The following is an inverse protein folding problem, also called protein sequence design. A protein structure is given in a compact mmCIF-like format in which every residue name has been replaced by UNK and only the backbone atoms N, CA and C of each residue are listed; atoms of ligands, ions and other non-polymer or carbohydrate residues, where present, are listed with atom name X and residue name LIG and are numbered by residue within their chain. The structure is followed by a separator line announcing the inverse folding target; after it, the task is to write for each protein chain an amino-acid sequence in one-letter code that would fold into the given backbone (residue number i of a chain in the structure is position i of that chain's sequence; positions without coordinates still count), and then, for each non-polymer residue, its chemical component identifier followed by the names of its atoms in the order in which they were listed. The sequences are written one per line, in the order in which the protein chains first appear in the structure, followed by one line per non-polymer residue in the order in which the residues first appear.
data_IF_150492088316
#
_entry.id   IF_150492088316
#
_cell.length_a   1.000
_cell.length_b   1.000
_cell.length_c   1.000
_cell.angle_alpha   90.00
_cell.angle_beta   90.00
_cell.angle_gamma   90.00
#
_symmetry.space_group_name_H-M   'P 1'
#
loop_
_entity.id
_entity.type
_entity.pdbx_description
1 polymer ?
#
# COMPACT_ATOMS: atom_id res chain seq x y z
N UNK A 1 -32.79 21.92 -30.45
CA UNK A 1 -32.16 22.69 -29.12
C UNK A 1 -31.42 21.76 -28.98
N UNK A 2 -30.24 22.16 -29.55
CA UNK A 2 -28.11 21.24 -29.14
C UNK A 2 -28.00 21.70 -27.48
N UNK A 3 -28.28 20.98 -26.67
CA UNK A 3 -27.82 21.15 -25.56
C UNK A 3 -26.53 20.85 -25.34
N UNK A 4 -25.62 22.38 -25.55
CA UNK A 4 -24.34 22.87 -24.78
C UNK A 4 -23.69 22.44 -23.44
N UNK A 5 -22.88 21.22 -24.18
CA UNK A 5 -22.50 19.80 -22.28
C UNK A 5 -21.65 21.19 -21.98
N UNK A 6 -21.95 21.89 -20.49
CA UNK A 6 -20.86 22.82 -19.70
C UNK A 6 -20.24 21.73 -19.29
N UNK A 7 -19.10 21.94 -20.31
CA UNK A 7 -17.70 21.21 -19.44
C UNK A 7 -17.38 22.27 -18.25
N UNK A 8 -17.98 21.76 -16.99
CA UNK A 8 -17.57 22.45 -15.82
C UNK A 8 -15.80 22.40 -15.59
N UNK A 9 -15.03 23.45 -15.75
CA UNK A 9 -14.31 23.27 -15.39
C UNK A 9 -13.58 22.61 -14.25
N UNK A 10 -13.51 21.57 -13.43
CA UNK A 10 -13.42 21.17 -12.34
C UNK A 10 -12.19 22.54 -11.46
N UNK A 11 -12.52 22.72 -10.25
CA UNK A 11 -12.12 24.06 -9.42
C UNK A 11 -11.12 23.46 -8.72
N UNK A 12 -11.08 21.99 -7.97
CA UNK A 12 -10.61 21.23 -7.09
C UNK A 12 -9.88 20.01 -7.54
N UNK A 13 -8.75 19.31 -6.97
CA UNK A 13 -8.05 18.59 -7.26
C UNK A 13 -8.02 17.50 -5.64
N UNK A 14 -7.41 16.27 -6.14
CA UNK A 14 -7.01 15.43 -5.54
C UNK A 14 -5.93 16.56 -4.53
N UNK A 15 -4.90 16.96 -4.37
CA UNK A 15 -3.64 17.38 -3.95
C UNK A 15 -4.64 19.04 -2.86
N UNK A 16 -6.05 19.55 -3.77
CA UNK A 16 -6.78 20.25 -2.90
C UNK A 16 -6.87 19.82 -0.98
N UNK A 17 -7.06 18.20 -1.03
CA UNK A 17 -7.38 17.32 0.32
C UNK A 17 -6.00 17.12 1.20
N UNK A 18 -4.87 17.34 0.18
CA UNK A 18 -3.79 16.85 1.18
C UNK A 18 -3.02 17.67 2.46
N UNK A 19 -3.38 16.85 3.49
CA UNK A 19 -3.21 17.43 5.01
C UNK A 19 -4.16 18.62 5.36
N UNK A 20 -5.06 18.36 4.85
CA UNK A 20 -6.11 19.84 4.58
C UNK A 20 -7.03 19.29 6.24
N UNK A 21 -7.19 20.35 7.21
CA UNK A 21 -7.83 20.16 8.17
C UNK A 21 -8.96 20.86 8.29
N UNK A 22 -10.42 20.77 8.49
CA UNK A 22 -11.77 21.71 8.67
C UNK A 22 -12.65 21.29 9.77
N UNK A 23 -13.13 21.81 10.22
CA UNK A 23 -13.73 22.32 11.39
C UNK A 23 -14.95 22.91 10.87
N UNK A 24 -15.75 21.61 10.61
CA UNK A 24 -17.45 21.97 10.61
C UNK A 24 -18.02 20.99 10.67
N UNK A 25 -19.43 21.21 10.36
CA UNK A 25 -20.67 20.01 10.55
C UNK A 25 -20.80 19.42 9.83
N UNK A 26 -20.44 19.49 8.24
CA UNK A 26 -20.13 18.88 7.20
C UNK A 26 -19.39 19.59 6.06
N UNK A 27 -18.92 18.56 5.28
CA UNK A 27 -17.81 19.34 4.63
C UNK A 27 -17.90 19.22 2.71
N UNK A 28 -18.26 20.00 2.01
CA UNK A 28 -18.94 20.00 0.85
C UNK A 28 -17.97 20.71 -0.16
N UNK A 29 -17.46 19.98 -1.34
CA UNK A 29 -16.45 20.11 -2.39
C UNK A 29 -16.41 19.38 -3.42
N UNK A 30 -17.11 20.89 -4.42
CA UNK A 30 -17.62 19.86 -5.95
C UNK A 30 -16.68 21.77 -6.83
N UNK A 31 -16.63 21.40 -8.30
CA UNK A 31 -16.09 20.12 -8.83
C UNK A 31 -14.72 19.59 -8.35
N UNK A 32 -14.39 18.33 -8.41
CA UNK A 32 -13.40 18.00 -7.60
C UNK A 32 -12.75 17.02 -8.76
N UNK A 33 -11.82 17.70 -9.57
CA UNK A 33 -11.52 16.55 -10.84
C UNK A 33 -9.99 15.52 -10.19
N UNK A 34 -10.40 14.06 -10.21
CA UNK A 34 -10.24 12.91 -9.98
C UNK A 34 -9.18 12.16 -11.22
N UNK A 35 -8.41 11.49 -10.88
CA UNK A 35 -7.57 10.25 -11.47
C UNK A 35 -8.24 9.16 -11.41
N UNK A 36 -8.24 7.81 -12.40
CA UNK A 36 -9.01 6.55 -11.83
C UNK A 36 -7.58 6.45 -10.85
N UNK A 37 -8.35 5.84 -9.14
CA UNK A 37 -7.38 5.01 -8.47
C UNK A 37 -7.28 6.70 -7.59
N UNK A 38 -7.15 7.64 -7.64
CA UNK A 38 -7.03 8.67 -6.46
C UNK A 38 -7.71 8.48 -5.32
N UNK A 39 -7.44 8.04 -4.26
CA UNK A 39 -7.50 8.08 -3.11
C UNK A 39 -7.66 9.58 -2.04
N UNK A 40 -8.96 9.78 -2.15
CA UNK A 40 -9.30 10.87 -1.29
C UNK A 40 -9.92 9.95 0.74
N UNK A 41 -8.77 10.10 1.79
CA UNK A 41 -9.08 9.85 2.67
C UNK A 41 -9.86 10.78 3.64
N UNK A 42 -10.52 10.14 4.86
CA UNK A 42 -11.10 11.24 5.78
C UNK A 42 -11.19 10.57 7.15
N UNK A 43 -10.83 11.34 8.02
CA UNK A 43 -10.79 10.74 9.59
C UNK A 43 -11.50 12.03 9.94
N UNK A 44 -12.35 11.79 11.38
CA UNK A 44 -12.96 13.03 12.02
C UNK A 44 -12.66 12.79 13.44
N UNK A 45 -12.72 14.28 14.05
CA UNK A 45 -12.17 14.33 15.37
C UNK A 45 -13.30 15.22 16.25
N UNK A 46 -14.18 15.11 17.49
CA UNK A 46 -13.77 13.77 17.66
C UNK A 46 -14.67 12.19 17.30
N UNK A 47 -14.32 11.17 17.25
CA UNK A 47 -15.02 10.18 16.69
C UNK A 47 -14.95 9.07 17.95
N UNK A 48 -16.52 8.58 18.05
CA UNK A 48 -16.77 7.82 19.08
C UNK A 48 -17.07 6.04 17.98
N UNK A 49 -17.19 5.24 18.74
CA UNK A 49 -17.58 3.81 18.43
C UNK A 49 -19.07 3.79 17.81
N UNK A 50 -19.21 3.63 17.11
CA UNK A 50 -20.74 3.88 16.32
C UNK A 50 -21.20 4.81 15.52
N UNK A 51 -20.34 5.54 15.52
CA UNK A 51 -20.17 7.18 14.65
C UNK A 51 -20.10 6.80 13.58
N UNK A 52 -20.36 7.09 12.44
CA UNK A 52 -20.44 6.54 11.10
C UNK A 52 -20.03 7.63 10.20
N UNK A 53 -18.90 7.78 9.40
CA UNK A 53 -18.64 8.85 8.71
C UNK A 53 -19.90 8.66 7.00
N UNK A 54 -20.65 9.06 6.65
CA UNK A 54 -21.15 8.94 4.97
C UNK A 54 -20.34 9.92 4.47
N UNK A 55 -20.01 9.52 3.14
CA UNK A 55 -19.70 10.08 2.06
C UNK A 55 -20.42 9.85 0.60
N UNK A 56 -21.15 11.30 0.53
CA UNK A 56 -21.59 11.15 -1.04
C UNK A 56 -21.12 12.01 -1.75
N UNK A 57 -20.90 11.01 -3.49
CA UNK A 57 -20.17 11.21 -4.71
C UNK A 57 -21.13 11.29 -5.58
N UNK A 58 -21.49 12.73 -6.37
CA UNK A 58 -22.08 13.00 -7.55
C UNK A 58 -21.17 12.82 -8.78
N UNK A 59 -21.51 12.28 -9.66
CA UNK A 59 -20.78 12.09 -10.99
C UNK A 59 -21.70 12.46 -12.48
N UNK A 60 -22.27 13.21 -12.32
CA UNK A 60 -23.00 13.19 -13.43
C UNK A 60 -24.15 13.51 -13.04
N UNK A 61 -25.23 13.12 -13.57
CA UNK A 61 -26.79 12.25 -13.10
C UNK A 61 -26.68 11.59 -11.89
N UNK A 62 -25.69 10.49 -11.64
CA UNK A 62 -25.62 10.18 -10.60
C UNK A 62 -25.33 10.25 -8.93
N UNK A 63 -25.29 9.71 -8.22
CA UNK A 63 -24.81 10.00 -6.20
C UNK A 63 -24.77 8.32 -5.83
N UNK A 64 -23.71 8.52 -5.94
CA UNK A 64 -23.47 7.06 -4.80
C UNK A 64 -22.78 7.83 -3.13
N UNK A 65 -23.35 6.55 -2.68
CA UNK A 65 -23.35 6.69 -0.96
C UNK A 65 -22.02 5.38 -0.49
N UNK A 66 -21.20 6.11 0.13
CA UNK A 66 -20.09 5.69 1.05
C UNK A 66 -20.08 5.66 2.53
N UNK A 67 -19.86 4.40 3.28
CA UNK A 67 -19.85 4.68 4.84
C UNK A 67 -18.64 3.91 5.08
N UNK A 68 -18.21 4.45 6.31
CA UNK A 68 -17.34 3.68 7.47
C UNK A 68 -17.14 4.36 8.15
N UNK A 69 -16.61 3.59 9.75
CA UNK A 69 -16.69 4.08 11.14
C UNK A 69 -15.74 4.97 11.12
N UNK A 70 -16.29 6.03 11.59
CA UNK A 70 -15.37 7.42 12.41
C UNK A 70 -14.09 7.06 12.78
N UNK A 71 -14.09 6.20 13.60
CA UNK A 71 -12.93 5.60 14.44
C UNK A 71 -11.80 4.84 13.34
N UNK A 72 -12.00 4.59 12.46
CA UNK A 72 -11.38 4.24 11.18
C UNK A 72 -11.45 4.95 10.11
N UNK A 73 -12.07 5.81 9.91
CA UNK A 73 -12.23 6.74 8.75
C UNK A 73 -12.83 5.92 7.58
N UNK A 74 -12.64 7.20 6.34
CA UNK A 74 -13.36 6.80 5.05
C UNK A 74 -12.65 7.22 4.32
N UNK A 75 -12.63 6.18 3.11
CA UNK A 75 -11.22 6.50 1.84
C UNK A 75 -12.25 5.89 0.71
N UNK A 76 -12.25 7.12 -0.41
CA UNK A 76 -12.85 7.15 -1.63
C UNK A 76 -11.83 6.82 -2.16
N UNK A 77 -11.65 5.52 -3.27
CA UNK A 77 -11.40 5.68 -4.44
C UNK A 77 -12.22 6.08 -6.18
N UNK A 78 -11.45 6.92 -6.74
CA UNK A 78 -12.14 7.27 -7.85
C UNK A 78 -12.13 6.07 -8.89
N UNK A 79 -13.34 5.95 -9.18
CA UNK A 79 -13.46 4.92 -10.12
C UNK A 79 -13.04 4.85 -11.60
N UNK A 80 -13.41 6.69 -12.12
CA UNK A 80 -12.81 6.57 -13.23
C UNK A 80 -12.00 7.97 -12.95
N UNK A 81 -11.51 9.12 -14.31
CA UNK A 81 -11.12 10.16 -14.70
C UNK A 81 -12.21 11.06 -14.66
N UNK A 82 -12.45 11.86 -14.15
CA UNK A 82 -13.82 12.31 -13.73
C UNK A 82 -13.95 13.53 -12.55
N UNK A 83 -15.19 14.25 -12.57
CA UNK A 83 -15.15 15.15 -12.32
C UNK A 83 -16.50 15.12 -11.00
N UNK A 84 -16.27 15.07 -9.66
CA UNK A 84 -16.70 14.45 -8.77
C UNK A 84 -17.12 15.53 -7.70
N UNK A 85 -18.59 15.77 -7.82
CA UNK A 85 -18.90 16.62 -5.72
C UNK A 85 -18.66 15.56 -4.79
N UNK A 86 -18.11 16.00 -4.27
CA UNK A 86 -18.23 15.21 -2.85
C UNK A 86 -18.47 15.88 -1.29
N UNK A 87 -19.34 15.17 -0.80
CA UNK A 87 -19.81 15.60 0.52
C UNK A 87 -19.67 14.87 1.55
N UNK A 88 -19.04 15.30 2.64
CA UNK A 88 -19.35 14.56 4.16
C UNK A 88 -19.96 14.81 5.31
N UNK A 89 -20.58 13.86 5.35
CA UNK A 89 -21.31 14.29 6.71
C UNK A 89 -21.05 12.95 8.25
N UNK A 90 -21.40 13.53 9.51
CA UNK A 90 -21.06 12.60 10.58
C UNK A 90 -22.72 11.92 10.96
N UNK A 91 -23.03 10.67 10.83
CA UNK A 91 -24.05 10.46 11.73
C UNK A 91 -23.59 9.78 13.08
N UNK A 92 -23.84 10.18 14.14
CA UNK A 92 -23.94 10.12 15.55
C UNK A 92 -24.55 8.80 16.11
N UNK A 93 -23.47 7.40 16.66
CA UNK A 93 -24.79 6.52 17.50
C UNK A 93 -25.13 7.65 18.83
N UNK A 94 -24.80 8.87 18.87
CA UNK A 94 -25.66 9.08 20.67
C UNK A 94 -25.47 10.69 20.19
N UNK A 95 -25.23 11.44 21.45
CA UNK A 95 -25.12 13.42 21.43
C UNK A 95 -23.97 13.26 20.40
N UNK A 96 -24.64 14.26 19.38
CA UNK A 96 -23.68 14.72 18.45
C UNK A 96 -22.35 15.79 19.34
N UNK A 97 -21.25 15.42 18.64
CA UNK A 97 -20.58 16.38 19.05
C UNK A 97 -20.67 18.15 18.85
N UNK A 98 -20.55 19.37 19.50
CA UNK A 98 -20.78 20.04 19.28
C UNK A 98 -19.61 21.20 18.34
N UNK A 99 -18.12 20.08 18.23
CA UNK A 99 -17.11 20.61 17.33
C UNK A 99 -16.80 19.66 16.32
N UNK A 100 -16.55 19.54 15.01
CA UNK A 100 -16.24 18.20 14.49
C UNK A 100 -15.30 18.94 13.19
N UNK A 101 -13.93 18.21 13.63
CA UNK A 101 -12.84 18.38 12.66
C UNK A 101 -12.39 17.33 11.72
N UNK A 102 -12.52 17.51 10.33
CA UNK A 102 -12.37 16.59 9.37
C UNK A 102 -10.92 16.85 9.20
N UNK A 103 -10.07 15.58 8.69
CA UNK A 103 -8.50 15.61 8.37
C UNK A 103 -9.26 14.66 7.29
N UNK A 104 -8.35 15.49 5.36
CA UNK A 104 -7.94 15.22 4.85
C UNK A 104 -6.90 14.66 4.34
N UNK A 105 -6.72 13.56 3.66
CA UNK A 105 -5.63 13.06 2.94
C UNK A 105 -5.98 13.36 1.44
N UNK A 106 -4.84 13.22 0.39
CA UNK A 106 -5.19 12.55 -0.75
C UNK A 106 -3.70 11.76 -1.27
N UNK A 107 -3.63 10.76 -1.85
CA UNK A 107 -3.10 9.80 -2.09
C UNK A 107 -3.02 9.56 -4.05
N UNK A 108 -2.43 9.70 -4.67
CA UNK A 108 -2.21 9.57 -5.99
C UNK A 108 -2.50 7.99 -6.18
N UNK A 109 -3.80 7.14 -5.82
CA UNK A 109 -3.87 5.66 -6.00
C UNK A 109 -4.04 5.37 -7.61
N UNK A 110 -3.03 6.13 -7.97
CA UNK A 110 -2.11 5.07 -9.06
C UNK A 110 -1.81 3.66 -8.39
N UNK A 111 -2.36 2.36 -9.10
CA UNK A 111 -1.48 1.27 -9.08
C UNK A 111 0.24 1.54 -8.13
N UNK A 112 0.10 0.71 -6.96
CA UNK A 112 1.03 0.23 -6.09
C UNK A 112 2.49 0.93 -6.95
N UNK A 113 3.03 2.27 -6.73
CA UNK A 113 4.24 2.60 -6.79
C UNK A 113 5.03 1.36 -7.23
N UNK A 114 4.70 1.18 -8.40
CA UNK A 114 6.14 -0.15 -9.03
C UNK A 114 7.13 0.93 -8.84
N UNK A 115 7.88 0.73 -7.37
CA UNK A 115 9.07 1.04 -7.15
C UNK A 115 9.36 -0.04 -7.65
N UNK A 116 10.51 0.13 -8.69
CA UNK A 116 10.86 -0.74 -9.75
C UNK A 116 11.25 -1.56 -8.95
N UNK A 117 11.16 -2.99 -9.43
CA UNK A 117 11.85 -4.29 -8.60
C UNK A 117 11.79 -5.23 -10.14
N UNK A 118 12.87 -5.07 -10.72
CA UNK A 118 13.65 -5.68 -12.16
C UNK A 118 13.65 -7.04 -11.85
N UNK A 119 13.71 -7.33 -10.89
CA UNK A 119 13.83 -8.86 -10.86
C UNK A 119 12.71 -9.41 -9.83
N UNK A 120 11.91 -8.65 -9.49
CA UNK A 120 10.64 -9.33 -8.93
C UNK A 120 10.13 -10.37 -7.75
N UNK A 121 11.92 -9.71 -7.02
CA UNK A 121 12.49 -10.35 -5.58
C UNK A 121 11.13 -9.96 -4.28
N UNK A 122 10.59 -9.12 -4.46
CA UNK A 122 9.01 -8.30 -3.73
C UNK A 122 10.34 -7.24 -2.93
N UNK A 123 11.58 -6.81 -3.46
CA UNK A 123 12.59 -5.89 -2.85
C UNK A 123 12.18 -4.46 -3.91
N UNK A 124 12.39 -3.44 -3.59
CA UNK A 124 12.33 -2.01 -4.84
C UNK A 124 14.27 -2.29 -5.01
N UNK A 125 14.41 -1.96 -6.74
CA UNK A 125 15.23 -1.63 -6.70
C UNK A 125 16.28 -0.44 -6.10
N UNK A 126 15.83 0.80 -5.45
CA UNK A 126 16.61 1.53 -4.87
C UNK A 126 16.87 1.06 -3.21
N UNK A 127 16.56 0.15 -2.41
CA UNK A 127 16.56 -0.56 -1.61
C UNK A 127 17.20 -2.35 -1.71
N UNK A 128 17.34 -2.81 -3.49
CA UNK A 128 17.61 -3.93 -3.46
C UNK A 128 19.08 -4.13 -3.76
N UNK A 129 19.50 -5.10 -2.36
CA UNK A 129 21.25 -4.97 -2.04
C UNK A 129 21.84 -5.95 -3.64
N UNK A 130 20.58 -6.66 -4.01
CA UNK A 130 20.95 -7.55 -4.99
C UNK A 130 19.95 -7.55 -6.36
N UNK A 131 20.32 -7.22 -7.00
CA UNK A 131 19.69 -6.49 -8.42
C UNK A 131 19.68 -7.57 -9.65
N UNK A 132 19.42 -8.68 -8.92
CA UNK A 132 19.31 -9.86 -10.22
C UNK A 132 18.89 -11.21 -9.24
N UNK A 133 18.04 -11.33 -8.25
CA UNK A 133 17.83 -12.29 -7.70
C UNK A 133 16.75 -13.02 -8.52
N UNK A 134 17.51 -14.01 -8.29
CA UNK A 134 16.59 -15.56 -9.39
C UNK A 134 16.18 -16.12 -8.41
N UNK A 135 14.31 -16.19 -8.52
CA UNK A 135 13.57 -17.40 -7.29
C UNK A 135 13.32 -18.21 -8.81
N UNK A 136 13.30 -19.65 -8.20
CA UNK A 136 13.59 -19.71 -6.95
C UNK A 136 15.71 -20.63 -6.89
N UNK A 137 16.10 -20.18 -6.05
CA UNK A 137 17.17 -20.09 -6.10
C UNK A 137 18.28 -21.36 -6.53
N UNK A 138 19.29 -20.77 -6.62
CA UNK A 138 20.16 -22.09 -7.96
C UNK A 138 20.89 -23.16 -6.71
N UNK A 139 20.39 -23.23 -5.43
CA UNK A 139 20.63 -24.73 -5.03
C UNK A 139 20.50 -25.90 -5.00
N UNK A 140 20.79 -26.70 -5.41
CA UNK A 140 21.19 -28.36 -6.35
C UNK A 140 20.87 -28.66 -5.08
N UNK A 141 21.31 -29.06 -4.02
CA UNK A 141 20.84 -30.02 -3.00
C UNK A 141 20.79 -30.11 -1.80
N UNK A 142 19.57 -29.16 -1.38
CA UNK A 142 19.31 -28.25 0.01
C UNK A 142 19.48 -29.52 0.81
N UNK A 143 20.06 -29.29 2.04
CA UNK A 143 20.00 -30.04 3.18
C UNK A 143 18.87 -29.39 4.59
N UNK A 144 19.19 -30.60 5.18
CA UNK A 144 18.25 -30.50 6.59
C UNK A 144 19.32 -29.39 7.42
N UNK A 145 18.26 -27.87 7.81
CA UNK A 145 19.40 -27.38 8.44
C UNK A 145 20.15 -26.13 7.44
N UNK A 146 19.62 -26.14 6.06
CA UNK A 146 20.24 -25.17 5.50
C UNK A 146 19.64 -24.68 4.14
N UNK A 147 19.22 -23.32 4.15
CA UNK A 147 18.25 -22.63 4.14
C UNK A 147 18.44 -22.27 2.10
N UNK A 148 17.55 -21.86 1.46
CA UNK A 148 17.35 -21.33 0.31
C UNK A 148 16.17 -20.39 -0.06
N UNK A 149 16.26 -19.59 -0.94
CA UNK A 149 15.51 -19.20 -1.36
C UNK A 149 13.99 -19.85 -2.57
N UNK A 150 13.16 -20.30 -2.17
CA UNK A 150 11.99 -20.81 -3.47
C UNK A 150 11.58 -19.64 -3.62
N UNK A 151 10.29 -20.13 -4.70
CA UNK A 151 10.19 -19.22 -5.67
C UNK A 151 9.15 -18.15 -4.87
N UNK A 152 8.72 -18.80 -4.36
CA UNK A 152 7.65 -17.68 -3.22
C UNK A 152 8.46 -16.57 -2.70
N UNK A 153 9.73 -16.49 -2.59
CA UNK A 153 10.79 -15.67 -1.67
C UNK A 153 11.11 -16.07 -0.12
N UNK A 154 10.08 -17.45 0.04
CA UNK A 154 10.72 -17.80 1.31
C UNK A 154 11.84 -18.43 1.70
N UNK A 155 12.61 -18.86 2.37
CA UNK A 155 13.67 -19.57 2.46
C UNK A 155 13.25 -20.98 3.39
N UNK A 156 13.84 -21.96 2.96
CA UNK A 156 13.14 -23.00 3.14
C UNK A 156 14.71 -24.49 3.48
N UNK A 157 14.29 -25.02 4.11
CA UNK A 157 15.92 -26.09 4.19
C UNK A 157 15.13 -27.31 3.09
N UNK A 158 16.76 -28.25 3.26
CA UNK A 158 16.22 -29.55 2.73
C UNK A 158 15.05 -30.52 2.77
N UNK A 159 14.12 -29.95 3.79
CA UNK A 159 13.17 -30.98 4.21
C UNK A 159 11.79 -30.15 4.21
N UNK A 160 12.14 -28.83 3.36
CA UNK A 160 10.73 -27.29 3.84
C UNK A 160 10.28 -27.24 5.07
N UNK A 161 11.68 -27.12 6.02
CA UNK A 161 11.50 -26.24 6.51
C UNK A 161 11.48 -24.74 7.05
N UNK A 162 10.60 -23.97 7.20
CA UNK A 162 10.79 -22.53 6.94
C UNK A 162 12.01 -22.14 8.59
N UNK A 163 12.75 -21.15 7.38
CA UNK A 163 13.90 -20.42 8.08
C UNK A 163 13.06 -19.39 9.51
N UNK A 164 11.72 -18.92 8.77
CA UNK A 164 10.52 -17.93 9.36
C UNK A 164 11.24 -16.21 8.30
N UNK A 165 11.99 -16.46 7.64
CA UNK A 165 12.88 -15.39 6.81
C UNK A 165 12.25 -15.46 5.23
N UNK A 166 12.24 -14.49 4.68
CA UNK A 166 12.02 -14.25 3.29
C UNK A 166 12.98 -13.38 2.76
N UNK A 167 13.10 -13.49 1.43
CA UNK A 167 14.14 -12.51 0.71
C UNK A 167 13.87 -10.74 0.57
N UNK A 168 12.89 -10.76 0.96
CA UNK A 168 12.59 -9.28 1.65
C UNK A 168 13.76 -8.84 2.90
N UNK A 169 13.53 -9.57 3.54
CA UNK A 169 14.44 -9.62 4.93
C UNK A 169 16.05 -9.42 4.83
N UNK A 170 16.42 -9.94 3.93
CA UNK A 170 17.76 -9.98 3.17
C UNK A 170 18.43 -9.08 2.36
N UNK A 171 17.22 -7.75 2.35
CA UNK A 171 17.96 -6.94 0.81
C UNK A 171 17.66 -7.77 0.36
N UNK A 172 17.00 -8.41 -0.80
CA UNK A 172 16.85 -8.96 -1.85
C UNK A 172 17.39 -10.44 -2.57
N UNK A 173 18.68 -10.37 -1.10
CA UNK A 173 19.48 -11.64 -1.92
C UNK A 173 19.08 -12.92 -1.57
N UNK A 174 19.12 -14.06 -2.60
CA UNK A 174 18.88 -15.39 -2.25
C UNK A 174 20.17 -15.98 -1.39
N UNK A 175 20.15 -17.27 -0.90
CA UNK A 175 21.58 -17.84 -0.55
C UNK A 175 22.38 -18.22 -1.36
N UNK A 176 22.05 -18.60 -2.78
CA UNK A 176 23.48 -18.55 -3.55
C UNK A 176 24.00 -16.80 -3.91
N UNK A 177 23.41 -15.80 -3.50
CA UNK A 177 24.02 -14.63 -3.32
C UNK A 177 24.53 -14.25 -2.34
N UNK A 178 23.96 -14.68 -1.36
CA UNK A 178 24.95 -14.08 -0.16
C UNK A 178 25.78 -14.95 0.57
N UNK A 179 26.11 -16.24 -0.01
CA UNK A 179 27.21 -16.74 -0.34
C UNK A 179 28.03 -16.23 -1.13
N UNK A 180 28.00 -15.96 -2.06
CA UNK A 180 28.77 -15.11 -2.94
C UNK A 180 29.35 -14.01 -2.30
N UNK A 181 28.53 -12.83 -1.79
CA UNK A 181 28.87 -11.69 -1.02
C UNK A 181 29.91 -12.28 -0.01
N UNK A 182 29.39 -13.30 0.86
CA UNK A 182 30.05 -13.49 2.31
C UNK A 182 31.37 -14.33 1.78
N UNK A 183 31.73 -15.09 0.18
CA UNK A 183 32.61 -15.96 0.35
C UNK A 183 32.93 -17.16 1.01
N UNK A 184 31.41 -17.59 0.87
CA UNK A 184 31.67 -18.93 1.52
C UNK A 184 31.77 -20.45 0.90
N UNK A 185 32.04 -21.23 1.50
CA UNK A 185 32.25 -22.59 0.58
C UNK A 185 31.33 -23.30 -0.25
N UNK A 186 32.45 -24.23 -1.08
CA UNK A 186 31.35 -25.10 -1.69
C UNK A 186 30.20 -25.86 -1.40
N UNK A 187 30.23 -26.09 0.02
CA UNK A 187 29.09 -26.62 0.95
C UNK A 187 28.06 -25.93 0.72
N UNK A 188 27.93 -24.95 1.20
CA UNK A 188 27.28 -23.55 1.14
C UNK A 188 26.86 -23.42 -0.29
N UNK A 189 27.21 -22.86 -1.02
CA UNK A 189 26.70 -23.01 -2.21
C UNK A 189 26.15 -23.91 -2.99
N UNK A 190 26.20 -25.45 -2.73
CA UNK A 190 25.52 -26.40 -2.84
C UNK A 190 24.27 -26.71 -2.62
N UNK A 191 24.31 -26.40 -1.28
CA UNK A 191 23.35 -26.96 0.09
C UNK A 191 22.44 -25.72 0.55
N UNK A 192 22.82 -24.46 0.34
CA UNK A 192 22.29 -23.82 1.38
C UNK A 192 22.82 -23.31 2.18
N UNK A 193 22.44 -21.90 3.25
CA UNK A 193 23.32 -21.44 3.84
C UNK A 193 22.81 -22.07 5.33
N UNK A 194 23.24 -21.55 6.45
CA UNK A 194 22.91 -21.87 7.79
C UNK A 194 21.88 -20.86 8.04
N UNK A 195 21.09 -21.34 9.34
CA UNK A 195 19.98 -20.63 9.99
C UNK A 195 20.48 -19.27 10.47
N UNK A 196 21.72 -19.70 10.66
CA UNK A 196 22.89 -18.06 11.38
C UNK A 196 23.15 -17.16 10.73
N UNK A 197 23.69 -18.26 9.64
CA UNK A 197 24.19 -17.39 8.70
C UNK A 197 23.10 -15.85 7.99
N UNK A 198 21.82 -16.60 7.68
CA UNK A 198 21.12 -15.84 7.14
C UNK A 198 20.59 -15.05 8.13
N UNK A 199 20.43 -15.50 9.33
CA UNK A 199 19.94 -14.39 10.44
C UNK A 199 20.95 -13.20 10.37
N UNK A 200 22.33 -13.60 10.41
CA UNK A 200 23.34 -12.70 10.62
C UNK A 200 23.38 -11.42 9.08
N UNK A 201 22.59 -11.90 8.17
CA UNK A 201 22.85 -11.35 6.81
C UNK A 201 21.25 -10.25 7.24
N UNK A 202 20.44 -10.79 7.14
CA UNK A 202 19.33 -10.41 7.71
C UNK A 202 19.32 -9.33 8.80
N UNK A 203 19.96 -9.22 9.58
CA UNK A 203 19.80 -8.30 10.32
C UNK A 203 20.90 -6.79 10.29
N UNK A 204 21.19 -6.84 8.73
CA UNK A 204 22.27 -5.94 8.01
C UNK A 204 21.68 -5.40 6.61
N UNK A 205 20.12 -5.53 6.73
CA UNK A 205 19.89 -5.19 5.72
C UNK A 205 18.11 -4.71 6.22
#
# INVERSE_FOLDING_TARGET
MSGTSQTTTATYSCSYFSGRTVTADTVSVSPVALKKGEVIGVTVSPARTGDTIILSVGSGFTVNMYEAAATSGLKFTAPADGSYGLGWSLEASGTRPSSITWSFTCSSGGTSTTIADADRDGVADSSDSCPSTTLPDSVKKPLSGRYSARSTGSFLDGTGVSSGLKVIDTGGCSATQIVKALGLGRTDQQSGITLTTLKNWAATH
#
